data_IF_318319133895
#
_entry.id   IF_318319133895
#
_cell.length_a   1.000
_cell.length_b   1.000
_cell.length_c   1.000
_cell.angle_alpha   90.00
_cell.angle_beta   90.00
_cell.angle_gamma   90.00
#
_symmetry.space_group_name_H-M   'P 1'
#
loop_
_entity.id
_entity.type
_entity.pdbx_description
1 polymer ?
#
# COMPACT_ATOMS: atom_id res chain seq x y z
N UNK A 1 -15.71 27.34 -2.24
CA UNK A 1 -14.35 27.29 -2.67
C UNK A 1 -15.02 26.53 -4.19
N UNK A 2 -15.18 25.40 -4.33
CA UNK A 2 -15.24 24.38 -5.67
C UNK A 2 -16.05 25.38 -6.75
N UNK A 3 -16.89 25.83 -6.38
CA UNK A 3 -17.99 26.89 -7.54
C UNK A 3 -17.31 27.97 -7.59
N UNK A 4 -16.23 28.49 -6.97
CA UNK A 4 -15.37 29.76 -7.41
C UNK A 4 -14.38 29.19 -8.45
N UNK A 5 -13.70 28.14 -7.80
CA UNK A 5 -13.11 27.43 -8.52
C UNK A 5 -13.45 26.92 -10.10
N UNK A 6 -14.59 26.30 -10.09
CA UNK A 6 -14.92 25.69 -11.18
C UNK A 6 -15.06 27.04 -12.70
N UNK A 7 -15.90 27.97 -11.78
CA UNK A 7 -16.52 29.31 -13.01
C UNK A 7 -14.99 30.11 -13.05
N UNK A 8 -13.74 30.01 -12.48
CA UNK A 8 -12.67 31.21 -12.31
C UNK A 8 -11.82 30.64 -14.19
N UNK A 9 -12.05 31.65 -15.00
CA UNK A 9 -11.91 31.13 -16.20
C UNK A 9 -12.55 32.03 -17.23
N UNK A 10 -14.01 32.17 -17.50
CA UNK A 10 -15.08 32.59 -17.51
C UNK A 10 -15.76 34.06 -17.55
N UNK A 11 -15.33 34.26 -15.68
CA UNK A 11 -15.76 35.22 -14.83
C UNK A 11 -14.37 35.53 -13.93
N UNK A 12 -14.31 36.65 -13.42
CA UNK A 12 -13.61 37.54 -12.61
C UNK A 12 -13.87 36.71 -11.15
N UNK A 13 -12.31 36.24 -10.69
CA UNK A 13 -12.37 35.51 -9.15
C UNK A 13 -13.26 36.99 -8.11
N UNK A 14 -13.18 37.76 -8.74
CA UNK A 14 -13.86 39.30 -7.51
C UNK A 14 -15.43 39.25 -7.53
N UNK A 15 -16.42 39.10 -9.03
CA UNK A 15 -17.39 38.93 -8.82
C UNK A 15 -17.40 37.82 -8.13
N UNK A 16 -17.07 37.00 -8.85
CA UNK A 16 -17.24 35.28 -7.83
C UNK A 16 -17.42 35.29 -6.30
N UNK A 17 -16.94 36.27 -5.89
CA UNK A 17 -16.14 36.26 -4.40
C UNK A 17 -17.45 36.87 -3.58
N UNK A 18 -17.88 37.92 -4.26
CA UNK A 18 -18.64 38.78 -4.33
C UNK A 18 -20.87 37.84 -3.86
N UNK A 19 -20.63 37.21 -4.78
CA UNK A 19 -21.93 36.53 -5.16
C UNK A 19 -22.41 36.12 -3.90
N UNK A 20 -21.51 35.10 -3.18
CA UNK A 20 -21.43 35.12 -2.23
C UNK A 20 -21.10 35.14 -0.53
N UNK A 21 -20.55 36.38 -0.82
CA UNK A 21 -19.77 37.22 -0.09
C UNK A 21 -18.71 36.61 0.72
N UNK A 22 -17.81 36.00 -0.11
CA UNK A 22 -16.33 35.96 0.37
C UNK A 22 -15.36 36.40 0.19
N UNK A 23 -14.61 36.94 1.30
CA UNK A 23 -13.06 37.68 0.47
C UNK A 23 -12.67 36.83 -0.04
N UNK A 24 -11.73 37.79 -0.80
CA UNK A 24 -10.76 37.44 -2.19
C UNK A 24 -9.46 36.99 -1.16
N UNK A 25 -9.34 37.59 -0.09
CA UNK A 25 -7.84 36.72 0.39
C UNK A 25 -8.29 35.41 0.96
N UNK A 26 -9.98 35.24 1.12
CA UNK A 26 -9.65 33.77 1.73
C UNK A 26 -9.67 32.50 0.82
N UNK A 27 -10.09 32.93 -0.20
CA UNK A 27 -10.46 32.48 -1.59
C UNK A 27 -8.56 32.12 -2.03
N UNK A 28 -7.69 32.86 -2.14
CA UNK A 28 -6.51 33.01 -2.55
C UNK A 28 -5.46 31.60 -1.43
N UNK A 29 -6.09 32.21 -0.29
CA UNK A 29 -5.24 31.43 1.18
C UNK A 29 -5.57 29.84 0.62
N UNK A 30 -7.40 29.78 1.34
CA UNK A 30 -7.50 27.85 0.85
C UNK A 30 -7.17 27.50 -0.50
N UNK A 31 -6.77 28.55 -1.73
CA UNK A 31 -6.36 27.93 -3.27
C UNK A 31 -4.94 27.38 -2.67
N UNK A 32 -4.20 28.15 -2.43
CA UNK A 32 -2.90 28.10 -2.11
C UNK A 32 -2.42 26.97 -0.78
N UNK A 33 -3.27 26.70 0.85
CA UNK A 33 -3.61 25.61 1.28
C UNK A 33 -3.89 24.52 0.79
N UNK A 34 -4.86 24.52 -0.62
CA UNK A 34 -5.27 23.12 -1.07
C UNK A 34 -3.89 22.57 -2.03
N UNK A 35 -3.32 23.23 -2.91
CA UNK A 35 -1.78 22.94 -3.69
C UNK A 35 -0.52 22.71 -2.73
N UNK A 36 -0.79 23.41 -1.54
CA UNK A 36 0.45 22.74 -0.72
C UNK A 36 0.35 21.44 0.05
N UNK A 37 -1.11 20.73 0.34
CA UNK A 37 -1.97 19.54 0.83
C UNK A 37 -1.80 18.95 -0.75
N UNK A 38 -2.13 19.22 -1.44
CA UNK A 38 -1.96 17.83 -2.86
C UNK A 38 -0.52 17.11 -3.33
N UNK A 39 0.17 18.51 -3.27
CA UNK A 39 1.72 18.57 -3.74
C UNK A 39 2.48 16.93 -2.36
N UNK A 40 1.92 17.45 -0.87
CA UNK A 40 2.35 16.67 0.01
C UNK A 40 1.63 15.27 -0.17
N UNK A 41 0.51 15.55 -0.75
CA UNK A 41 -0.44 13.90 -0.93
C UNK A 41 0.69 13.26 -2.07
N UNK A 42 0.76 13.60 -3.34
CA UNK A 42 1.14 12.91 -4.32
C UNK A 42 2.68 12.60 -4.55
N UNK A 43 3.47 13.37 -3.12
CA UNK A 43 5.05 12.82 -2.23
C UNK A 43 5.05 11.21 -1.97
N UNK A 44 3.63 11.59 -1.07
CA UNK A 44 3.31 10.36 -0.03
C UNK A 44 3.39 9.30 -0.72
N UNK A 45 2.13 9.62 -1.79
CA UNK A 45 1.49 8.51 -2.80
C UNK A 45 2.48 8.05 -3.82
N UNK A 46 3.81 8.91 -4.57
CA UNK A 46 5.13 8.38 -5.27
C UNK A 46 5.83 6.97 -4.27
N UNK A 47 6.08 7.92 -3.11
CA UNK A 47 6.97 7.19 -1.76
C UNK A 47 6.15 5.92 -1.69
N UNK A 48 5.10 5.73 -1.18
CA UNK A 48 4.21 4.83 -1.18
C UNK A 48 4.39 3.52 -1.99
N UNK A 49 4.09 3.62 -3.43
CA UNK A 49 4.55 3.03 -4.07
C UNK A 49 5.75 2.67 -4.73
N UNK A 50 6.68 3.46 -4.88
CA UNK A 50 7.84 2.48 -4.65
C UNK A 50 8.58 1.79 -3.66
N UNK A 51 7.96 2.05 -2.13
CA UNK A 51 7.91 1.31 -0.94
C UNK A 51 7.48 -0.77 -1.49
N UNK A 52 6.12 0.35 -2.08
CA UNK A 52 5.45 -1.26 -2.26
C UNK A 52 6.21 -2.11 -3.41
N UNK A 53 6.87 -1.81 -4.72
CA UNK A 53 7.04 -2.41 -5.49
C UNK A 53 8.47 -2.76 -4.87
N UNK A 54 9.21 -2.32 -4.07
CA UNK A 54 10.73 -3.13 -3.47
C UNK A 54 9.98 -4.12 -2.66
N UNK A 55 8.95 -4.32 -2.04
CA UNK A 55 8.42 -5.63 -1.46
C UNK A 55 7.81 -6.45 -2.02
N UNK A 56 8.12 -6.31 -3.67
CA UNK A 56 7.06 -7.10 -5.00
C UNK A 56 6.19 -6.95 -5.19
N UNK A 57 5.37 -5.71 -4.70
CA UNK A 57 3.96 -5.99 -4.11
C UNK A 57 3.35 -6.72 -3.63
N UNK A 58 4.00 -7.10 -2.51
CA UNK A 58 3.40 -7.87 -1.55
C UNK A 58 2.91 -7.37 0.06
N UNK A 59 3.63 -6.00 0.01
CA UNK A 59 3.08 -4.92 1.49
C UNK A 59 2.50 -4.56 1.46
N UNK A 60 1.44 -5.25 2.04
CA UNK A 60 0.34 -3.88 2.39
C UNK A 60 0.22 -2.92 3.77
N UNK A 61 -0.74 -2.07 3.69
CA UNK A 61 -0.27 -0.96 4.45
C UNK A 61 0.56 -0.76 5.43
N UNK A 62 0.31 -1.74 6.41
CA UNK A 62 1.32 -1.80 7.81
C UNK A 62 2.75 -1.50 7.70
N UNK A 63 3.35 -2.39 6.29
CA UNK A 63 4.66 -2.07 6.08
C UNK A 63 5.13 -0.45 5.34
N UNK A 64 4.67 -0.34 4.78
CA UNK A 64 5.26 1.35 3.73
C UNK A 64 4.43 2.31 5.13
N UNK A 65 3.43 2.56 5.36
CA UNK A 65 3.21 2.98 6.85
C UNK A 65 4.44 3.13 8.08
N UNK A 66 4.72 1.90 8.29
CA UNK A 66 6.34 1.94 9.21
C UNK A 66 7.17 2.37 8.26
N UNK A 67 7.26 2.28 7.49
CA UNK A 67 8.54 2.97 6.61
C UNK A 67 8.74 4.13 6.15
N UNK A 68 7.41 4.58 6.13
CA UNK A 68 7.34 5.94 5.90
C UNK A 68 7.47 7.02 7.09
N UNK A 69 7.05 6.40 7.96
CA UNK A 69 7.24 6.74 9.62
C UNK A 69 8.74 6.72 9.98
N UNK A 70 9.69 5.49 9.73
CA UNK A 70 11.21 6.20 9.63
C UNK A 70 11.66 6.91 8.63
N UNK A 71 11.35 7.26 7.76
CA UNK A 71 11.55 8.39 6.86
C UNK A 71 11.01 9.91 7.51
N UNK A 72 10.67 9.59 8.84
CA UNK A 72 10.00 11.19 9.80
C UNK A 72 9.09 11.36 8.71
N UNK A 73 8.09 10.72 8.22
CA UNK A 73 6.38 11.36 7.75
C UNK A 73 5.30 10.65 8.89
N UNK A 74 4.54 11.63 8.74
CA UNK A 74 3.76 11.08 9.71
C UNK A 74 2.99 10.53 8.82
N UNK A 75 2.59 9.55 8.55
CA UNK A 75 1.73 8.70 8.10
C UNK A 75 0.88 7.44 8.73
N UNK A 76 -0.06 7.55 9.47
CA UNK A 76 -0.46 6.08 10.09
C UNK A 76 -1.10 4.94 8.91
N UNK A 77 -1.53 3.88 9.11
CA UNK A 77 -2.20 2.73 8.53
C UNK A 77 -3.28 2.92 7.68
N UNK A 78 -3.97 3.82 8.17
CA UNK A 78 -5.00 4.47 7.36
C UNK A 78 -4.82 5.37 6.49
N UNK A 79 -4.01 6.02 6.43
CA UNK A 79 -3.60 6.97 5.82
C UNK A 79 -3.46 6.38 4.32
N UNK A 80 -1.90 5.56 4.83
CA UNK A 80 -1.12 4.77 4.00
C UNK A 80 -2.44 3.88 3.06
N UNK A 81 -3.19 3.11 3.43
CA UNK A 81 -4.50 2.59 3.14
C UNK A 81 -4.89 3.04 2.02
N UNK A 82 -5.27 4.75 2.14
CA UNK A 82 -6.00 5.33 1.11
C UNK A 82 -5.33 5.44 -0.19
N UNK A 83 -3.73 6.15 0.28
CA UNK A 83 -2.75 6.02 -0.63
C UNK A 83 -2.43 5.44 -1.36
N UNK A 84 -2.69 4.20 -0.65
CA UNK A 84 -2.64 3.42 -1.98
C UNK A 84 -3.68 2.58 -3.05
N UNK A 85 -4.48 2.85 -1.94
CA UNK A 85 -6.08 3.01 -3.36
C UNK A 85 -6.06 3.59 -4.40
N UNK A 86 -5.92 4.94 -4.06
CA UNK A 86 -5.62 6.14 -4.78
C UNK A 86 -4.60 5.80 -5.67
N UNK A 87 -3.39 5.32 -5.41
CA UNK A 87 -2.97 4.53 -6.56
C UNK A 87 -2.67 3.12 -7.21
N UNK A 88 -3.79 2.63 -6.61
CA UNK A 88 -4.38 1.58 -7.07
C UNK A 88 -3.36 0.28 -7.26
N UNK A 89 -2.50 0.45 -5.88
CA UNK A 89 -1.92 -0.71 -5.16
C UNK A 89 -2.68 -1.65 -4.63
N UNK A 90 -2.42 -2.88 -4.91
CA UNK A 90 -2.87 -4.32 -4.45
C UNK A 90 -2.44 -5.43 -4.09
N UNK A 91 -1.78 -5.42 -2.64
CA UNK A 91 -1.31 -6.29 -2.10
C UNK A 91 -1.50 -8.06 -2.52
N UNK A 92 -0.42 -8.42 -2.99
CA UNK A 92 -0.75 -10.15 -3.74
C UNK A 92 0.34 -10.69 -2.40
N UNK A 93 -0.52 -11.41 -2.25
CA UNK A 93 0.31 -12.75 -1.58
C UNK A 93 0.83 -13.64 -2.16
N UNK A 94 2.29 -14.34 -2.30
CA UNK A 94 3.00 -15.00 -3.04
C UNK A 94 1.48 -16.13 -3.24
N UNK A 95 1.81 -16.88 -4.24
CA UNK A 95 0.70 -17.68 -4.72
C UNK A 95 1.61 -19.14 -4.54
N UNK A 96 0.48 -19.80 -4.54
CA UNK A 96 1.28 -21.55 -4.09
C UNK A 96 2.63 -21.61 -4.51
N UNK A 97 3.40 -22.12 -4.06
CA UNK A 97 4.86 -21.99 -4.58
C UNK A 97 4.65 -23.48 -5.37
N UNK A 98 4.93 -23.63 -6.72
CA UNK A 98 4.65 -25.02 -7.71
C UNK A 98 5.98 -25.57 -7.50
N UNK A 99 6.30 -26.55 -6.45
CA UNK A 99 6.81 -27.16 -6.28
C UNK A 99 6.95 -28.11 -6.79
N UNK A 100 7.57 -28.68 -7.90
CA UNK A 100 8.12 -29.80 -8.88
C UNK A 100 8.57 -30.95 -8.02
N UNK A 101 6.84 -31.89 -8.09
CA UNK A 101 7.18 -33.15 -7.01
C UNK A 101 8.67 -34.00 -7.92
N UNK A 102 9.24 -33.85 -7.65
CA UNK A 102 10.65 -35.25 -7.94
C UNK A 102 10.01 -36.38 -7.49
N UNK A 103 9.77 -37.28 -8.70
CA UNK A 103 9.58 -38.88 -8.65
C UNK A 103 10.92 -39.52 -8.43
N UNK A 104 12.03 -39.06 -8.39
CA UNK A 104 13.40 -39.46 -8.56
C UNK A 104 14.49 -38.58 -7.66
N UNK A 105 15.32 -39.31 -7.16
CA UNK A 105 16.35 -39.15 -5.90
C UNK A 105 17.25 -37.80 -6.69
N UNK A 106 17.87 -36.46 -5.90
CA UNK A 106 18.51 -35.67 -6.59
C UNK A 106 19.92 -36.38 -6.89
N UNK A 107 20.46 -36.33 -8.29
CA UNK A 107 21.84 -36.60 -8.50
C UNK A 107 22.95 -35.62 -7.89
N UNK A 108 22.86 -34.83 -7.24
CA UNK A 108 23.95 -33.87 -6.74
C UNK A 108 23.81 -34.34 -5.10
N UNK A 109 23.01 -35.62 -4.21
CA UNK A 109 22.69 -35.75 -3.35
C UNK A 109 22.27 -36.99 -3.17
N UNK A 110 22.69 -37.94 -3.33
CA UNK A 110 21.96 -39.37 -2.62
C UNK A 110 21.23 -39.44 -1.61
N UNK A 111 20.31 -39.99 -1.42
CA UNK A 111 19.50 -40.36 -0.23
C UNK A 111 20.23 -41.16 0.81
N UNK A 112 21.46 -40.93 1.62
CA UNK A 112 21.99 -41.46 1.96
C UNK A 112 20.95 -42.36 3.27
N UNK A 113 20.05 -41.88 3.35
CA UNK A 113 19.16 -41.85 4.90
C UNK A 113 18.61 -42.93 4.60
N UNK A 114 17.82 -43.53 3.23
CA UNK A 114 16.83 -44.14 3.01
C UNK A 114 16.04 -45.15 3.54
N UNK A 115 15.20 -44.02 4.61
CA UNK A 115 14.90 -44.68 5.65
C UNK A 115 13.41 -44.93 5.54
N UNK A 116 13.49 -46.21 5.96
CA UNK A 116 12.37 -46.88 5.49
C UNK A 116 11.51 -46.62 6.51
N UNK A 117 10.66 -45.77 6.29
CA UNK A 117 9.31 -45.25 7.16
C UNK A 117 8.14 -46.28 6.76
N UNK A 118 8.85 -47.76 6.40
CA UNK A 118 7.38 -48.49 6.21
C UNK A 118 7.28 -48.60 7.81
N UNK A 119 6.02 -48.00 8.11
CA UNK A 119 5.21 -48.14 9.40
C UNK A 119 3.91 -49.48 9.44
N UNK A 120 4.28 -50.39 10.01
CA UNK A 120 3.41 -51.36 9.77
C UNK A 120 1.98 -51.00 10.13
N UNK A 121 1.77 -50.66 11.55
CA UNK A 121 0.61 -49.87 11.99
C UNK A 121 0.33 -48.43 11.84
N UNK A 122 -0.59 -47.71 12.22
CA UNK A 122 -0.37 -46.02 13.09
C UNK A 122 -0.46 -45.96 14.64
N UNK A 123 -0.19 -45.33 14.53
CA UNK A 123 0.74 -45.09 16.13
C UNK A 123 -0.70 -44.95 16.81
N UNK A 124 -1.00 -45.83 17.82
CA UNK A 124 -2.29 -45.94 18.48
C UNK A 124 -2.94 -44.79 19.88
N UNK A 125 -1.01 -43.86 20.10
CA UNK A 125 -1.55 -43.53 21.65
C UNK A 125 -1.02 -42.22 21.05
N UNK A 126 -2.30 -41.26 21.17
CA UNK A 126 -2.40 -40.10 21.51
C UNK A 126 -3.64 -39.75 22.31
N UNK A 127 -3.02 -39.36 23.94
CA UNK A 127 -3.70 -38.63 24.84
C UNK A 127 -3.40 -38.96 26.36
N UNK A 128 -2.44 -37.96 26.73
CA UNK A 128 -2.03 -37.78 28.18
C UNK A 128 -3.18 -36.50 28.24
N UNK A 129 -3.57 -36.70 29.41
CA UNK A 129 -4.69 -35.33 29.83
C UNK A 129 -3.96 -34.40 30.55
#
# INVERSE_FOLDING_TARGET
>A
MIIITALSGPYSVKELCQVPGVHQSLFYYHREQSKKSHITREALRCRGAELHQISRSSAGARTPSRLLRNEGKDVGRYKTSRLMKEAGLVSKQPGKQSYRVREHASSLAGNNLDRCFRVDAPNIQLTGR
#
